data_IF_271668251150
#
_entry.id   IF_271668251150
#
_cell.length_a   1.000
_cell.length_b   1.000
_cell.length_c   1.000
_cell.angle_alpha   90.00
_cell.angle_beta   90.00
_cell.angle_gamma   90.00
#
_symmetry.space_group_name_H-M   'P 1'
#
loop_
_entity.id
_entity.type
_entity.pdbx_description
1 polymer ?
#
# COMPACT_ATOMS: atom_id res chain seq x y z
N UNK A 1 -25.14 -8.92 -4.75
CA UNK A 1 -24.13 -9.38 -3.63
C UNK A 1 -23.48 -7.74 -3.78
N UNK A 2 -23.33 -6.96 -2.56
CA UNK A 2 -22.41 -5.51 -2.78
C UNK A 2 -21.35 -5.99 -2.03
N UNK A 3 -19.98 -6.07 -3.02
CA UNK A 3 -19.13 -6.30 -2.35
C UNK A 3 -18.85 -4.72 -1.37
N UNK A 4 -18.95 -4.87 0.00
CA UNK A 4 -18.32 -4.08 0.82
C UNK A 4 -17.07 -4.19 0.70
N UNK A 5 -17.06 -2.77 0.13
CA UNK A 5 -15.03 -2.68 -0.45
C UNK A 5 -14.23 -2.87 0.33
N UNK A 6 -13.31 -3.53 0.15
CA UNK A 6 -12.37 -3.95 1.33
C UNK A 6 -11.36 -2.63 2.26
N UNK A 7 -11.75 -2.93 3.22
CA UNK A 7 -10.74 -1.78 4.01
C UNK A 7 -9.63 -1.30 3.34
N UNK A 8 -8.86 -1.88 2.71
CA UNK A 8 -7.80 -1.56 2.14
C UNK A 8 -7.43 -0.53 0.97
N UNK A 9 -9.07 -0.88 0.08
CA UNK A 9 -9.27 -0.62 -1.19
C UNK A 9 -9.94 1.28 -1.04
N UNK A 10 -10.45 1.16 0.44
CA UNK A 10 -11.09 2.71 0.94
C UNK A 10 -9.71 3.65 1.16
N UNK A 11 -10.41 5.28 0.59
CA UNK A 11 -9.67 6.60 0.87
C UNK A 11 -8.90 6.43 2.02
N UNK A 12 -7.58 6.87 2.44
CA UNK A 12 -6.99 6.55 4.08
C UNK A 12 -7.59 8.24 4.35
N UNK A 13 -8.35 8.06 5.70
CA UNK A 13 -8.13 9.62 6.38
C UNK A 13 -6.38 10.56 6.33
N UNK A 14 -5.76 10.25 6.86
CA UNK A 14 -4.08 10.82 6.39
C UNK A 14 -3.38 10.62 5.12
N UNK A 15 -3.41 11.68 4.44
CA UNK A 15 -2.83 11.25 2.88
C UNK A 15 -1.41 12.03 3.01
N UNK A 16 -1.33 12.97 4.10
CA UNK A 16 0.79 12.78 3.90
C UNK A 16 1.10 11.45 4.89
N UNK A 17 1.74 10.48 3.70
CA UNK A 17 2.26 9.43 3.73
C UNK A 17 3.83 9.46 3.34
N UNK A 18 4.74 9.05 4.08
CA UNK A 18 5.64 8.15 3.31
C UNK A 18 6.36 6.98 3.73
N UNK A 19 7.18 6.57 2.68
CA UNK A 19 7.35 5.03 2.33
C UNK A 19 8.44 4.63 2.48
N UNK A 20 9.70 5.59 2.77
CA UNK A 20 11.36 5.33 2.84
C UNK A 20 11.51 3.95 2.90
N UNK A 21 10.68 2.69 3.74
CA UNK A 21 11.30 1.56 4.26
C UNK A 21 10.73 1.01 2.93
N UNK A 22 9.91 0.96 2.27
CA UNK A 22 9.21 0.55 1.14
C UNK A 22 10.28 0.97 -0.06
N UNK A 23 10.37 1.81 0.03
CA UNK A 23 11.36 2.39 -1.23
C UNK A 23 12.78 2.10 -1.33
N UNK A 24 13.35 1.61 0.14
CA UNK A 24 14.59 1.01 0.32
C UNK A 24 14.62 -0.23 -0.15
N UNK A 25 13.59 -0.97 0.18
CA UNK A 25 13.20 -2.59 -0.31
C UNK A 25 12.95 -2.95 -2.08
N UNK A 26 12.55 -1.97 -2.77
CA UNK A 26 11.81 -2.07 -4.08
C UNK A 26 13.42 -1.79 -4.61
N UNK A 27 14.17 -0.58 -4.06
CA UNK A 27 15.72 -0.29 -4.51
C UNK A 27 16.60 -0.96 -4.80
N UNK A 28 16.62 -1.73 -3.23
CA UNK A 28 17.59 -2.99 -3.14
C UNK A 28 17.39 -4.40 -4.22
N UNK A 29 16.24 -4.22 -4.32
CA UNK A 29 16.00 -5.36 -5.56
C UNK A 29 16.35 -4.74 -7.04
N UNK A 30 16.45 -3.12 -6.96
CA UNK A 30 16.54 -3.25 -8.28
C UNK A 30 15.00 -2.83 -9.66
N UNK A 31 14.08 -2.40 -8.58
CA UNK A 31 12.58 -2.32 -9.21
C UNK A 31 11.98 -0.69 -8.46
N UNK A 32 11.59 -0.53 -9.62
CA UNK A 32 11.21 1.61 -9.71
C UNK A 32 10.18 1.11 -8.57
N UNK A 33 9.91 2.58 -7.37
CA UNK A 33 8.96 2.60 -6.49
C UNK A 33 8.54 4.08 -7.34
N UNK A 34 7.61 4.08 -8.10
CA UNK A 34 7.31 5.37 -7.96
C UNK A 34 5.49 5.69 -8.31
N UNK A 35 4.68 6.49 -8.50
CA UNK A 35 3.30 6.76 -9.03
C UNK A 35 2.94 5.34 -9.71
N UNK A 36 3.34 5.18 -10.60
CA UNK A 36 2.69 3.94 -11.70
C UNK A 36 3.04 2.27 -10.78
N UNK A 37 3.65 2.21 -9.95
CA UNK A 37 4.07 1.42 -9.11
C UNK A 37 2.77 1.20 -8.00
N UNK A 38 2.98 2.45 -7.44
CA UNK A 38 2.39 2.69 -6.28
C UNK A 38 0.56 2.36 -6.29
N UNK A 39 0.16 3.16 -7.56
CA UNK A 39 -1.16 2.38 -8.55
C UNK A 39 -1.20 1.11 -8.82
N UNK A 40 -0.41 0.60 -8.96
CA UNK A 40 -0.82 -1.54 -9.44
C UNK A 40 -0.60 -1.88 -8.33
N UNK A 41 0.15 -1.45 -7.15
CA UNK A 41 -0.18 -2.31 -5.79
C UNK A 41 -1.20 -2.11 -4.93
N UNK A 42 -1.91 -0.68 -4.96
CA UNK A 42 -3.00 -0.32 -4.44
C UNK A 42 -2.80 0.59 -2.98
N UNK A 43 -1.39 0.85 -3.28
CA UNK A 43 -1.27 2.04 -2.54
C UNK A 43 -1.84 3.39 -2.62
N UNK A 44 -2.28 3.69 -4.13
CA UNK A 44 -2.83 4.71 -4.66
C UNK A 44 -3.95 4.57 -5.56
N UNK A 45 -5.41 5.16 -5.33
CA UNK A 45 -6.33 4.64 -6.14
C UNK A 45 -6.47 5.42 -7.62
N UNK A 46 -6.94 5.70 -8.40
CA UNK A 46 -7.08 6.32 -9.52
C UNK A 46 -6.82 7.67 -10.20
N UNK A 47 -7.24 8.54 -9.07
CA UNK A 47 -7.37 9.55 -8.56
C UNK A 47 -6.06 10.45 -7.91
N UNK A 48 -4.69 9.47 -7.64
CA UNK A 48 -3.51 9.56 -7.32
C UNK A 48 -3.67 9.66 -5.31
N UNK A 49 -5.04 9.14 -4.56
CA UNK A 49 -4.88 9.45 -3.71
C UNK A 49 -5.01 8.43 -2.53
N UNK A 50 -4.00 8.32 -1.30
CA UNK A 50 -3.96 7.15 -0.99
C UNK A 50 -5.07 6.36 -0.47
N UNK A 51 -5.02 4.92 -0.54
CA UNK A 51 -5.72 4.21 -0.30
C UNK A 51 -5.31 3.48 1.74
N UNK A 52 -6.00 3.02 2.19
CA UNK A 52 -5.82 2.33 3.38
C UNK A 52 -4.85 1.32 3.69
N UNK A 53 -4.52 0.59 2.57
CA UNK A 53 -3.38 -0.14 2.12
C UNK A 53 -1.83 0.57 1.93
N UNK A 54 -1.86 2.21 1.58
CA UNK A 54 -1.28 2.71 1.70
C UNK A 54 -0.64 2.99 2.80
N UNK A 55 -2.08 3.04 3.68
CA UNK A 55 -1.36 3.71 4.59
C UNK A 55 -0.88 2.65 5.74
N UNK A 56 -1.64 1.10 5.72
CA UNK A 56 -0.95 0.15 6.14
C UNK A 56 0.37 -0.13 5.73
N UNK A 57 1.30 0.33 5.07
CA UNK A 57 2.08 0.24 4.06
C UNK A 57 3.21 0.99 4.41
N UNK A 58 2.45 3.01 5.29
CA UNK A 58 3.52 3.69 5.21
C UNK A 58 4.14 3.64 6.07
N UNK A 59 5.33 4.60 6.17
CA UNK A 59 5.70 5.02 7.59
C UNK A 59 5.00 5.44 8.95
N UNK A 60 3.63 5.94 8.65
CA UNK A 60 2.86 6.47 9.80
C UNK A 60 2.39 5.82 10.15
N UNK A 61 2.01 4.38 9.85
CA UNK A 61 1.27 2.97 10.31
C UNK A 61 1.94 2.70 11.84
N UNK A 62 0.91 3.31 13.12
CA UNK A 62 1.58 2.83 14.20
C UNK A 62 1.19 1.52 15.05
N UNK A 63 0.58 0.40 13.53
CA UNK A 63 0.22 -0.67 13.81
C UNK A 63 1.30 -1.75 13.46
N UNK A 64 1.11 -2.77 14.20
CA UNK A 64 2.11 -4.47 13.88
C UNK A 64 1.17 -4.62 13.00
N UNK A 65 1.65 -5.21 11.39
CA UNK A 65 1.26 -6.32 10.67
C UNK A 65 1.88 -7.12 10.61
N UNK A 66 1.08 -8.29 10.62
CA UNK A 66 1.44 -9.60 10.35
C UNK A 66 0.97 -10.19 8.89
N UNK A 67 1.97 -10.25 8.48
CA UNK A 67 1.52 -11.41 7.02
C UNK A 67 2.04 -12.69 6.43
N UNK A 68 1.57 -13.46 5.43
CA UNK A 68 2.01 -15.07 5.76
C UNK A 68 1.01 -14.97 3.93
N UNK A 69 2.71 -15.31 3.23
CA UNK A 69 2.07 -15.46 2.57
C UNK A 69 1.84 -17.32 2.19
N UNK A 70 0.63 -17.58 1.34
CA UNK A 70 0.10 -19.03 1.24
C UNK A 70 0.51 -19.59 0.13
N UNK A 71 0.69 -20.65 -0.17
CA UNK A 71 0.97 -21.00 -1.77
C UNK A 71 -0.10 -22.05 -1.34
N UNK A 72 -1.08 -21.56 -1.99
CA UNK A 72 -1.90 -22.16 -2.77
C UNK A 72 -1.75 -23.48 -3.71
N UNK A 73 -1.74 -24.95 -3.71
CA UNK A 73 -1.08 -26.02 -4.37
C UNK A 73 -2.28 -26.31 -5.60
#
# INVERSE_FOLDING_TARGET
MIALESYEEQRSIQQDLTFVAAEAEFTLRSVAFGAAQMATLGFMNADHIYTNLGFILSDECVHIIKTAVFQDV
#
